data_IF_023900904291
#
_entry.id   IF_023900904291
#
_cell.length_a   1.000
_cell.length_b   1.000
_cell.length_c   1.000
_cell.angle_alpha   90.00
_cell.angle_beta   90.00
_cell.angle_gamma   90.00
#
_symmetry.space_group_name_H-M   'P 1'
#
loop_
_entity.id
_entity.type
_entity.pdbx_description
1 polymer ?
#
# COMPACT_ATOMS: atom_id res chain seq x y z
N UNK A 1 32.56 15.63 -9.72
CA UNK A 1 31.89 14.36 -8.66
C UNK A 1 32.43 12.98 -9.50
N UNK A 2 32.86 12.30 -8.67
CA UNK A 2 33.55 10.97 -9.18
C UNK A 2 32.76 9.95 -9.63
N UNK A 3 33.07 8.84 -10.86
CA UNK A 3 31.62 8.18 -11.76
C UNK A 3 31.28 7.74 -10.64
N UNK A 4 29.58 7.29 -10.03
CA UNK A 4 29.24 6.47 -9.36
C UNK A 4 29.82 5.14 -9.45
N UNK A 5 30.71 4.81 -8.18
CA UNK A 5 31.13 3.34 -8.35
C UNK A 5 30.28 2.13 -8.08
N UNK A 6 30.61 1.02 -8.70
CA UNK A 6 29.77 -0.09 -9.22
C UNK A 6 29.71 -1.28 -8.20
N UNK A 7 29.17 -1.87 -8.13
CA UNK A 7 28.97 -3.02 -7.38
C UNK A 7 30.62 -4.25 -8.07
N UNK A 8 30.54 -4.56 -9.11
CA UNK A 8 31.88 -5.18 -9.85
C UNK A 8 33.09 -4.62 -9.95
N UNK A 9 33.40 -3.48 -9.13
CA UNK A 9 34.59 -3.31 -9.09
C UNK A 9 34.87 -2.90 -7.77
N UNK A 10 33.50 -2.32 -6.65
CA UNK A 10 34.04 -1.93 -5.58
C UNK A 10 33.53 -3.17 -4.32
N UNK A 11 33.36 -4.57 -4.54
CA UNK A 11 33.10 -5.56 -3.59
C UNK A 11 34.18 -6.73 -3.78
N UNK A 12 35.53 -5.96 -3.82
CA UNK A 12 36.89 -7.14 -3.91
C UNK A 12 37.46 -7.48 -2.21
N UNK A 13 38.56 -8.03 -2.16
CA UNK A 13 39.25 -8.21 -1.51
C UNK A 13 40.63 -8.38 -1.46
N UNK A 14 41.69 -8.66 -0.69
CA UNK A 14 42.88 -8.56 -0.98
C UNK A 14 43.30 -10.09 -0.91
N UNK A 15 42.64 -10.47 -0.09
CA UNK A 15 43.31 -12.16 0.46
C UNK A 15 42.48 -12.90 -0.13
N UNK A 16 43.04 -14.01 -0.78
CA UNK A 16 42.75 -14.91 -1.44
C UNK A 16 41.58 -16.04 -0.84
N UNK A 17 40.64 -16.36 -0.71
CA UNK A 17 39.75 -16.89 -0.51
C UNK A 17 38.71 -16.25 0.34
N UNK A 18 39.14 -14.88 0.72
CA UNK A 18 38.17 -13.74 1.97
C UNK A 18 36.91 -13.71 0.48
N UNK A 19 35.98 -14.04 1.07
CA UNK A 19 34.98 -13.76 0.11
C UNK A 19 33.80 -12.88 0.64
N UNK A 20 34.22 -11.49 1.66
CA UNK A 20 32.97 -10.78 2.11
C UNK A 20 32.71 -9.89 1.89
N UNK A 21 33.27 -9.31 0.21
CA UNK A 21 32.57 -8.67 -0.54
C UNK A 21 31.19 -8.82 -1.28
N UNK A 22 31.58 -10.18 -2.13
CA UNK A 22 30.21 -11.01 -2.02
C UNK A 22 29.24 -11.18 -0.91
N UNK A 23 29.94 -11.50 0.12
CA UNK A 23 28.72 -11.92 1.07
C UNK A 23 27.87 -10.44 1.63
N UNK A 24 28.83 -9.42 1.57
CA UNK A 24 28.31 -7.73 1.67
C UNK A 24 26.63 -7.43 0.98
N UNK A 25 27.28 -7.72 -0.52
CA UNK A 25 26.15 -7.88 -1.74
C UNK A 25 25.04 -8.79 -1.37
N UNK A 26 25.76 -9.86 -1.30
CA UNK A 26 24.04 -10.65 -1.22
C UNK A 26 23.45 -10.90 -0.08
N UNK A 27 24.22 -10.16 1.23
CA UNK A 27 23.21 -9.99 2.08
C UNK A 27 22.09 -8.37 2.10
N UNK A 28 22.80 -7.68 1.33
CA UNK A 28 22.60 -6.12 0.90
C UNK A 28 20.73 -6.64 0.21
N UNK A 29 21.09 -7.71 -0.61
CA UNK A 29 19.63 -8.15 -1.57
C UNK A 29 18.48 -9.12 -1.10
N UNK A 30 19.09 -9.46 -0.39
CA UNK A 30 18.32 -10.49 0.94
C UNK A 30 17.62 -9.19 1.57
N UNK A 31 18.35 -8.29 2.23
CA UNK A 31 17.99 -6.87 3.16
C UNK A 31 16.38 -6.40 2.24
N UNK A 32 16.50 -5.80 0.69
CA UNK A 32 16.09 -5.44 0.17
C UNK A 32 14.80 -6.74 -0.67
N UNK A 33 15.13 -7.36 -0.32
CA UNK A 33 13.72 -8.80 -0.75
C UNK A 33 13.03 -8.72 0.30
N UNK A 34 13.54 -8.41 1.68
CA UNK A 34 12.37 -8.32 2.81
C UNK A 34 11.93 -7.10 2.90
N UNK A 35 12.06 -5.76 2.65
CA UNK A 35 11.52 -4.15 2.45
C UNK A 35 10.59 -4.71 1.76
N UNK A 36 10.76 -4.87 -0.07
CA UNK A 36 9.60 -5.17 -0.44
C UNK A 36 8.48 -5.67 -0.39
N UNK A 37 8.88 -6.84 0.34
CA UNK A 37 7.70 -7.90 1.21
C UNK A 37 6.66 -7.35 1.81
N UNK A 38 7.81 -6.66 2.85
CA UNK A 38 6.91 -6.13 4.06
C UNK A 38 6.01 -4.75 3.12
N UNK A 39 6.58 -4.25 2.56
CA UNK A 39 6.14 -3.36 1.79
C UNK A 39 4.60 -3.74 1.03
N UNK A 40 4.60 -4.65 0.47
CA UNK A 40 3.60 -5.21 -0.02
C UNK A 40 2.67 -5.76 0.62
N UNK A 41 2.93 -5.92 1.80
CA UNK A 41 2.03 -6.32 2.91
C UNK A 41 0.88 -5.54 3.50
N UNK A 42 2.39 -4.31 3.96
CA UNK A 42 1.49 -3.11 4.28
C UNK A 42 0.41 -2.44 3.14
N UNK A 43 0.42 -2.78 1.70
CA UNK A 43 -0.05 -2.68 0.51
C UNK A 43 -1.34 -3.22 0.40
N UNK A 44 -1.17 -4.34 0.54
CA UNK A 44 -2.13 -5.30 0.65
C UNK A 44 -3.34 -4.90 2.11
N UNK A 45 -2.81 -4.74 2.80
CA UNK A 45 -3.74 -4.21 3.95
C UNK A 45 -4.37 -3.06 3.80
N UNK A 46 -4.00 -1.75 3.47
CA UNK A 46 -4.33 -0.34 2.74
C UNK A 46 -5.33 -0.91 1.53
N UNK A 47 -5.09 -1.85 0.79
CA UNK A 47 -6.13 -1.92 -0.27
C UNK A 47 -7.57 -2.82 0.13
N UNK A 48 -6.88 -3.64 1.37
CA UNK A 48 -8.24 -4.35 1.69
C UNK A 48 -9.38 -3.43 2.79
N UNK A 49 -8.68 -2.57 3.44
CA UNK A 49 -9.12 -1.60 4.08
C UNK A 49 -10.38 -0.55 3.19
N UNK A 50 -9.54 -0.01 2.21
CA UNK A 50 -10.04 0.77 0.70
C UNK A 50 -11.17 -0.03 0.54
N UNK A 51 -10.98 -1.44 0.05
CA UNK A 51 -12.04 -2.47 -0.42
C UNK A 51 -13.40 -2.38 0.27
N UNK A 52 -13.17 -2.75 1.97
CA UNK A 52 -13.67 -2.85 2.69
C UNK A 52 -14.99 -1.43 2.70
N UNK A 53 -14.38 -0.49 2.78
CA UNK A 53 -14.51 0.65 2.94
C UNK A 53 -15.66 1.44 1.53
N UNK A 54 -15.39 0.70 0.31
CA UNK A 54 -16.14 1.33 -0.66
C UNK A 54 -17.30 0.06 -0.79
N UNK A 55 -16.93 -1.12 -0.26
CA UNK A 55 -17.84 -2.06 -0.16
C UNK A 55 -19.27 -1.48 1.11
N UNK A 56 -19.05 -0.85 1.81
CA UNK A 56 -19.54 -0.65 3.06
C UNK A 56 -20.48 0.51 2.51
N UNK A 57 -20.11 1.50 1.61
CA UNK A 57 -20.58 2.57 1.35
C UNK A 57 -21.76 2.10 0.05
N UNK A 58 -21.23 1.31 -0.64
CA UNK A 58 -22.39 0.17 -1.60
C UNK A 58 -23.24 -0.04 -0.99
N UNK A 59 -23.31 -0.78 -0.01
CA UNK A 59 -24.33 -1.69 0.84
C UNK A 59 -25.23 -0.67 1.25
N UNK A 60 -24.51 0.89 1.88
CA UNK A 60 -24.96 2.01 2.89
C UNK A 60 -26.27 2.71 1.98
N UNK A 61 -25.72 2.40 0.39
CA UNK A 61 -26.29 3.68 -0.37
C UNK A 61 -27.55 3.17 -0.95
N UNK A 62 -27.55 1.51 -1.17
CA UNK A 62 -28.54 0.22 -1.44
C UNK A 62 -29.34 0.53 -0.20
N UNK A 63 -29.18 0.04 1.06
CA UNK A 63 -30.12 0.06 1.62
C UNK A 63 -30.89 1.54 2.11
N UNK A 64 -30.42 2.60 1.81
CA UNK A 64 -31.23 3.43 1.84
C UNK A 64 -31.94 4.28 0.73
N UNK A 65 -33.47 3.15 0.87
CA UNK A 65 -34.78 3.71 0.17
C UNK A 65 -34.92 4.82 0.57
N UNK A 66 -35.51 6.16 -0.29
CA UNK A 66 -35.79 7.11 -0.16
C UNK A 66 -37.15 7.19 -0.12
N UNK A 67 -38.59 7.54 0.87
CA UNK A 67 -39.81 7.19 0.62
C UNK A 67 -40.11 7.68 -0.57
N UNK A 68 -41.20 7.49 -1.27
CA UNK A 68 -42.21 7.98 -2.29
C UNK A 68 -43.34 9.01 -2.32
N UNK A 69 -42.99 9.25 -0.48
CA UNK A 69 -43.37 10.72 0.14
C UNK A 69 -43.22 11.89 -0.17
N UNK A 70 -41.69 12.16 -0.46
CA UNK A 70 -41.15 12.89 -0.92
C UNK A 70 -41.20 13.49 -2.15
N UNK A 71 -41.36 14.87 -2.44
CA UNK A 71 -41.41 15.00 -4.18
C UNK A 71 -40.57 16.36 -4.35
N UNK A 72 -40.42 17.28 -5.47
CA UNK A 72 -39.89 18.02 -5.98
C UNK A 72 -38.88 18.00 -5.70
N UNK A 73 -37.89 19.60 -5.86
CA UNK A 73 -36.33 19.43 -5.56
C UNK A 73 -35.75 19.01 -4.53
N UNK A 74 -36.38 18.70 -3.47
CA UNK A 74 -35.61 18.15 -2.14
C UNK A 74 -35.75 16.54 -2.39
N UNK A 75 -36.59 16.26 -2.73
CA UNK A 75 -36.56 14.88 -3.35
C UNK A 75 -35.37 14.60 -4.41
N UNK A 76 -35.17 15.43 -5.57
CA UNK A 76 -34.31 15.41 -6.11
C UNK A 76 -32.43 15.70 -5.38
N UNK A 77 -32.91 16.34 -4.63
CA UNK A 77 -31.27 16.74 -3.45
C UNK A 77 -30.68 15.26 -3.04
N UNK A 78 -32.16 14.74 -1.70
CA UNK A 78 -32.08 13.30 -1.59
C UNK A 78 -31.20 12.64 -1.91
N UNK A 79 -32.01 12.03 -3.15
CA UNK A 79 -31.42 11.16 -4.68
C UNK A 79 -30.36 11.22 -5.05
N UNK A 80 -29.62 12.99 -5.51
CA UNK A 80 -28.51 13.14 -5.42
C UNK A 80 -27.46 12.72 -4.12
N UNK A 81 -28.06 13.15 -2.95
CA UNK A 81 -26.66 12.82 -1.95
C UNK A 81 -26.90 11.25 -1.67
N UNK A 82 -27.76 10.18 -1.87
CA UNK A 82 -27.73 8.77 -2.05
C UNK A 82 -26.73 8.23 -3.07
N UNK A 83 -26.70 9.06 -4.25
CA UNK A 83 -25.89 9.06 -5.57
C UNK A 83 -24.76 9.07 -5.95
N UNK A 84 -24.45 10.14 -4.87
CA UNK A 84 -22.89 10.88 -4.96
C UNK A 84 -22.18 9.52 -3.35
N UNK A 85 -23.33 8.94 -2.76
CA UNK A 85 -22.57 8.00 -1.38
C UNK A 85 -22.08 6.70 -2.24
N UNK A 86 -22.94 5.78 -3.26
CA UNK A 86 -22.99 5.36 -4.38
C UNK A 86 -21.45 5.27 -5.04
N UNK A 87 -21.55 6.29 -5.48
CA UNK A 87 -20.52 6.55 -6.70
C UNK A 87 -18.94 7.10 -5.68
N UNK A 88 -18.87 7.21 -4.70
CA UNK A 88 -17.96 7.32 -3.77
C UNK A 88 -17.40 6.19 -3.55
N UNK A 89 -18.58 5.51 -3.27
CA UNK A 89 -18.13 3.35 -3.05
C UNK A 89 -17.49 2.80 -3.94
N UNK A 90 -17.52 3.35 -4.99
CA UNK A 90 -17.59 2.76 -6.65
C UNK A 90 -16.02 3.44 -6.72
N UNK A 91 -15.53 4.60 -6.46
CA UNK A 91 -14.21 4.98 -6.52
C UNK A 91 -13.56 4.47 -5.92
N UNK A 92 -13.83 3.90 -4.47
CA UNK A 92 -13.18 3.43 -3.48
C UNK A 92 -12.60 1.89 -4.22
N UNK A 93 -13.51 1.18 -4.79
CA UNK A 93 -13.42 0.13 -5.57
C UNK A 93 -12.26 0.26 -6.43
N UNK A 94 -12.62 1.13 -7.73
CA UNK A 94 -11.96 1.25 -8.52
C UNK A 94 -10.53 1.62 -8.22
N UNK A 95 -10.27 2.62 -7.40
CA UNK A 95 -8.64 2.73 -6.84
C UNK A 95 -8.30 1.33 -5.85
N UNK A 96 -8.87 0.47 -5.27
CA UNK A 96 -8.85 -0.19 -4.92
C UNK A 96 -8.22 -1.64 -5.85
N UNK A 97 -8.82 -1.40 -6.76
CA UNK A 97 -8.43 -2.48 -7.99
C UNK A 97 -6.69 -1.67 -8.62
N UNK A 98 -6.60 -0.49 -8.86
CA UNK A 98 -5.41 -0.24 -9.53
C UNK A 98 -4.57 -0.19 -8.59
N UNK A 99 -4.57 -0.27 -7.34
CA UNK A 99 -3.72 -0.50 -5.96
C UNK A 99 -3.45 -1.95 -6.79
N UNK A 100 -4.41 -2.98 -6.41
CA UNK A 100 -3.97 -4.34 -5.91
C UNK A 100 -3.10 -4.76 -7.67
N UNK A 101 -3.31 -4.26 -8.31
CA UNK A 101 -2.66 -4.33 -9.95
C UNK A 101 -0.83 -3.64 -10.09
N UNK A 102 -1.05 -2.79 -9.06
CA UNK A 102 0.20 -2.60 -8.45
C UNK A 102 0.94 -3.06 -7.76
N UNK A 103 0.59 -4.03 -6.71
CA UNK A 103 1.01 -4.82 -6.00
C UNK A 103 1.48 -6.07 -6.54
N UNK A 104 0.82 -6.73 -7.68
CA UNK A 104 1.06 -8.03 -8.60
C UNK A 104 2.36 -7.44 -9.24
N UNK A 105 2.18 -6.40 -9.83
CA UNK A 105 3.58 -5.64 -10.33
C UNK A 105 5.04 -6.35 -9.84
N UNK A 106 5.03 -5.83 -8.26
CA UNK A 106 5.84 -5.85 -7.03
C UNK A 106 6.19 -7.26 -6.80
N UNK A 107 5.34 -7.98 -6.76
CA UNK A 107 5.13 -9.23 -6.35
C UNK A 107 6.17 -10.25 -7.43
N UNK A 108 5.71 -9.76 -9.13
CA UNK A 108 6.21 -10.49 -9.92
C UNK A 108 7.96 -10.05 -9.79
N UNK A 109 8.25 -8.73 -9.41
CA UNK A 109 9.43 -8.24 -9.60
C UNK A 109 10.23 -8.96 -8.56
N UNK A 110 9.76 -8.86 -6.72
CA UNK A 110 9.98 -9.72 -6.02
C UNK A 110 10.42 -11.07 -6.03
N UNK A 111 9.61 -11.82 -7.06
CA UNK A 111 10.35 -13.29 -7.24
C UNK A 111 10.99 -13.58 -8.49
N UNK A 112 11.38 -12.62 -8.97
CA UNK A 112 12.31 -12.18 -10.32
C UNK A 112 13.63 -11.92 -10.03
N UNK A 113 13.50 -11.16 -8.69
CA UNK A 113 14.86 -10.62 -8.12
C UNK A 113 15.20 -11.76 -6.97
N UNK A 114 14.62 -12.72 -5.95
CA UNK A 114 14.82 -14.12 -5.65
C UNK A 114 15.49 -14.93 -6.19
N UNK A 115 15.35 -15.48 -7.72
CA UNK A 115 15.47 -16.17 -8.49
C UNK A 115 16.96 -15.72 -8.75
N UNK A 116 17.14 -14.18 -9.46
CA UNK A 116 18.25 -14.14 -9.89
C UNK A 116 19.08 -14.37 -8.98
N UNK A 117 19.06 -13.88 -7.23
CA UNK A 117 19.96 -13.83 -6.22
C UNK A 117 20.19 -15.68 -6.49
N UNK A 118 19.40 -15.92 -6.14
CA UNK A 118 19.77 -18.03 -6.40
C UNK A 118 20.16 -18.50 -7.18
N UNK A 119 20.47 -18.12 -8.22
CA UNK A 119 21.17 -18.31 -9.39
C UNK A 119 22.56 -17.91 -9.14
N UNK A 120 22.27 -16.26 -9.09
CA UNK A 120 23.97 -15.66 -8.55
C UNK A 120 24.68 -16.35 -7.42
N UNK A 121 23.85 -16.69 -6.35
CA UNK A 121 24.59 -17.59 -4.97
C UNK A 121 24.98 -18.81 -4.99
N UNK A 122 24.30 -19.73 -6.10
CA UNK A 122 24.73 -21.03 -6.42
C UNK A 122 25.75 -20.85 -7.46
N UNK A 123 25.99 -20.07 -8.20
CA UNK A 123 27.43 -20.21 -9.05
C UNK A 123 28.36 -19.80 -8.39
N UNK A 124 28.57 -18.69 -7.65
CA UNK A 124 29.73 -17.71 -7.22
C UNK A 124 30.07 -18.73 -6.02
N UNK A 125 28.94 -19.33 -4.92
CA UNK A 125 29.39 -20.72 -3.97
C UNK A 125 30.14 -22.02 -4.89
N UNK A 126 30.00 -22.07 -6.06
CA UNK A 126 30.37 -23.58 -6.60
C UNK A 126 32.00 -23.30 -6.94
N UNK A 127 32.05 -21.64 -7.47
CA UNK A 127 33.22 -21.20 -7.76
C UNK A 127 34.27 -20.68 -6.61
N UNK A 128 33.99 -20.31 -5.63
CA UNK A 128 34.74 -20.80 -4.24
C UNK A 128 34.80 -21.41 -3.69
N UNK A 129 34.61 -22.85 -3.91
CA UNK A 129 34.76 -23.83 -3.08
C UNK A 129 35.65 -24.44 -4.21
N UNK A 130 35.79 -24.69 -5.48
CA UNK A 130 36.64 -24.86 -6.22
C UNK A 130 37.71 -24.49 -5.96
N UNK A 131 38.06 -22.95 -5.94
CA UNK A 131 39.01 -22.24 -5.59
C UNK A 131 39.81 -22.94 -4.47
N UNK A 132 38.81 -22.67 -3.06
CA UNK A 132 39.43 -23.54 -1.96
C UNK A 132 39.90 -24.48 -2.11
N UNK A 133 39.80 -25.80 -2.37
CA UNK A 133 39.92 -26.50 -3.01
C UNK A 133 41.32 -26.73 -3.91
N UNK A 134 41.55 -25.90 -4.84
CA UNK A 134 42.91 -25.85 -5.77
C UNK A 134 43.73 -24.83 -5.07
N UNK A 135 44.02 -23.68 -3.78
CA UNK A 135 44.18 -23.20 -3.12
C UNK A 135 44.88 -23.84 -2.07
N UNK A 136 44.23 -25.49 -1.40
CA UNK A 136 44.42 -26.43 -0.37
C UNK A 136 45.41 -27.20 -1.09
N UNK A 137 45.21 -27.85 -2.41
CA UNK A 137 46.35 -28.44 -3.46
C UNK A 137 47.42 -27.80 -4.09
N UNK A 138 47.32 -26.64 -4.25
CA UNK A 138 48.98 -25.73 -4.11
C UNK A 138 49.95 -25.38 -3.14
N UNK A 139 48.79 -25.15 -1.95
CA UNK A 139 49.67 -25.03 -0.79
C UNK A 139 50.38 -26.80 -0.29
N UNK A 140 49.60 -27.76 -0.75
CA UNK A 140 50.52 -29.26 -0.33
C UNK A 140 51.40 -29.60 -1.34
N UNK A 141 50.78 -29.55 -2.92
CA UNK A 141 52.34 -29.54 -3.18
C UNK A 141 53.20 -29.22 -3.17
N UNK A 142 53.36 -27.64 -3.07
CA UNK A 142 54.19 -26.65 -3.04
C UNK A 142 54.96 -27.24 -1.63
N UNK A 143 54.31 -27.87 -0.26
CA UNK A 143 55.14 -27.97 0.80
C UNK A 143 55.70 -28.91 0.53
N UNK A 144 55.05 -29.97 -0.54
CA UNK A 144 55.33 -31.55 -0.87
C UNK A 144 57.01 -30.89 -1.98
N UNK A 145 57.00 -30.44 -2.82
CA UNK A 145 58.65 -29.66 -3.36
C UNK A 145 59.13 -29.25 -2.47
N UNK A 146 59.13 -28.50 -1.83
CA UNK A 146 59.84 -27.91 -0.36
C UNK A 146 60.73 -28.80 0.38
N UNK A 147 59.89 -30.23 0.49
CA UNK A 147 60.59 -31.21 0.93
C UNK A 147 60.93 -32.09 0.80
N UNK A 148 61.00 -32.00 -0.76
CA UNK A 148 61.71 -33.42 -1.62
C UNK A 148 63.27 -32.02 -1.99
N UNK A 149 63.22 -30.94 -1.45
CA UNK A 149 64.56 -30.45 -2.18
C UNK A 149 65.16 -30.10 -0.97
N UNK A 150 64.60 -30.13 0.40
CA UNK A 150 65.72 -30.67 1.52
C UNK A 150 66.08 -31.42 1.21
N UNK A 151 65.40 -33.19 1.04
CA UNK A 151 65.46 -34.48 1.01
C UNK A 151 67.19 -34.51 -0.19
N UNK A 152 66.81 -34.03 -1.46
CA UNK A 152 68.21 -33.76 -2.32
C UNK A 152 69.10 -33.32 -1.63
N UNK A 153 69.37 -31.99 -1.00
CA UNK A 153 70.17 -31.45 -0.41
C UNK A 153 70.89 -31.87 0.64
N UNK A 154 70.00 -32.83 1.12
CA UNK A 154 70.44 -33.91 1.99
C UNK A 154 71.65 -35.15 1.28
N UNK A 155 71.03 -35.86 0.52
CA UNK A 155 71.33 -36.64 -0.52
C UNK A 155 72.63 -36.35 -0.67
N UNK A 156 72.72 -34.81 -1.57
CA UNK A 156 74.15 -34.05 -2.10
C UNK A 156 75.12 -34.18 -0.82
N UNK A 157 74.43 -33.68 0.48
CA UNK A 157 75.67 -33.53 1.73
C UNK A 157 76.22 -34.62 1.80
N UNK A 158 75.15 -36.06 1.74
CA UNK A 158 76.10 -37.32 2.13
C UNK A 158 77.00 -37.87 1.03
N UNK A 159 76.28 -37.48 -0.11
CA UNK A 159 77.75 -37.60 -1.19
C UNK A 159 78.98 -36.85 -1.16
N UNK A 160 78.71 -36.05 -0.74
CA UNK A 160 80.36 -34.93 -0.40
C UNK A 160 80.95 -35.21 0.94
N UNK A 161 80.49 -35.46 1.47
CA UNK A 161 80.94 -36.36 2.89
C UNK A 161 81.33 -37.60 2.77
N UNK A 162 81.03 -38.34 1.67
CA UNK A 162 81.35 -39.95 1.57
C UNK A 162 82.45 -39.36 0.81
N UNK A 163 82.32 -39.23 -0.43
CA UNK A 163 83.94 -38.82 -1.22
C UNK A 163 84.70 -37.98 -0.41
N UNK A 164 84.81 -37.14 0.40
CA UNK A 164 85.78 -36.86 1.07
C UNK A 164 86.66 -37.73 1.81
N UNK A 165 86.11 -38.70 2.19
CA UNK A 165 86.97 -39.76 2.66
C UNK A 165 88.09 -40.29 2.47
N UNK A 166 88.90 -40.49 3.49
CA UNK A 166 90.31 -40.81 2.62
C UNK A 166 90.18 -42.93 2.11
N UNK A 167 89.43 -43.39 3.13
CA UNK A 167 89.23 -44.90 2.71
C UNK A 167 88.03 -44.85 1.92
N UNK A 168 86.82 -43.65 1.57
CA UNK A 168 85.89 -44.18 0.75
C UNK A 168 85.86 -45.34 0.28
N UNK A 169 85.21 -46.37 0.45
CA UNK A 169 84.87 -47.59 -0.66
C UNK A 169 84.27 -47.21 -2.37
N UNK A 170 84.85 -47.70 -3.42
CA UNK A 170 84.38 -47.16 -4.66
C UNK A 170 82.54 -47.80 -4.76
N UNK A 171 82.03 -48.25 -4.13
CA UNK A 171 80.74 -48.85 -3.73
C UNK A 171 80.01 -48.09 -2.54
N UNK A 172 80.49 -47.34 -1.75
CA UNK A 172 79.61 -46.92 -0.84
C UNK A 172 79.32 -45.27 -1.76
N UNK A 173 80.72 -44.68 -2.68
CA UNK A 173 80.45 -43.99 -3.49
C UNK A 173 79.07 -43.79 -4.44
N UNK A 174 79.88 -44.79 -4.71
CA UNK A 174 78.42 -45.20 -6.30
C UNK A 174 77.06 -45.05 -5.48
N UNK A 175 76.94 -45.82 -4.45
CA UNK A 175 75.41 -46.04 -3.67
C UNK A 175 75.42 -44.45 -3.25
N UNK A 176 76.34 -43.48 -3.01
CA UNK A 176 75.97 -41.74 -2.67
C UNK A 176 75.37 -41.19 -3.70
N UNK A 177 75.77 -41.61 -4.69
CA UNK A 177 75.33 -41.10 -6.00
C UNK A 177 74.14 -41.59 -6.65
N UNK A 178 73.59 -42.76 -6.60
CA UNK A 178 72.87 -43.14 -7.14
C UNK A 178 71.69 -42.96 -5.86
N UNK A 179 71.83 -42.51 -4.53
CA UNK A 179 70.49 -41.74 -3.84
C UNK A 179 70.38 -40.48 -4.26
N UNK A 180 71.66 -39.74 -4.16
CA UNK A 180 71.39 -38.29 -4.77
C UNK A 180 70.32 -38.52 -6.38
N UNK A 181 70.98 -38.61 -7.24
CA UNK A 181 69.79 -39.01 -8.29
C UNK A 181 68.49 -39.25 -8.56
N UNK A 182 67.80 -40.72 -7.50
CA UNK A 182 66.85 -40.71 -6.71
C UNK A 182 66.40 -40.02 -6.64
N UNK A 183 66.84 -38.74 -5.74
CA UNK A 183 66.04 -37.54 -4.94
C UNK A 183 66.06 -36.56 -5.81
N UNK A 184 66.79 -36.41 -6.76
CA UNK A 184 66.71 -35.29 -8.03
C UNK A 184 65.33 -35.89 -8.67
N UNK A 185 65.14 -36.62 -9.44
CA UNK A 185 64.09 -37.16 -10.30
C UNK A 185 62.77 -37.11 -8.75
N UNK A 186 62.60 -37.25 -7.73
CA UNK A 186 61.81 -37.44 -6.85
C UNK A 186 61.50 -35.88 -6.68
N UNK A 187 62.17 -34.97 -6.84
CA UNK A 187 62.45 -33.53 -6.65
C UNK A 187 61.86 -32.93 -8.12
N UNK A 188 62.15 -33.28 -9.10
CA UNK A 188 61.74 -33.41 -10.47
C UNK A 188 60.34 -33.17 -11.05
N UNK A 189 59.90 -34.63 -10.43
CA UNK A 189 58.05 -34.99 -10.18
C UNK A 189 57.36 -34.15 -9.43
N UNK A 190 57.69 -33.63 -7.96
CA UNK A 190 57.09 -32.78 -7.06
C UNK A 190 57.23 -31.71 -7.91
N UNK A 191 58.15 -31.09 -8.20
CA UNK A 191 58.29 -29.51 -9.06
C UNK A 191 56.70 -29.89 -10.00
N UNK A 192 57.12 -31.07 -10.86
CA UNK A 192 56.05 -30.66 -11.83
C UNK A 192 54.61 -30.81 -11.38
N UNK A 193 54.65 -31.75 -10.66
CA UNK A 193 52.64 -31.78 -9.79
C UNK A 193 52.65 -30.13 -8.94
N UNK A 194 53.89 -29.16 -8.72
CA UNK A 194 53.53 -28.26 -7.75
C UNK A 194 53.44 -27.08 -8.99
N UNK A 195 53.70 -27.19 -9.90
CA UNK A 195 53.75 -26.39 -11.45
C UNK A 195 52.25 -26.63 -11.79
N UNK A 196 51.88 -27.54 -12.05
CA UNK A 196 50.63 -28.23 -12.81
C UNK A 196 49.45 -27.33 -11.46
N UNK A 197 49.47 -27.48 -10.28
CA UNK A 197 49.02 -27.54 -9.40
C UNK A 197 48.43 -25.67 -8.89
N UNK A 198 49.58 -25.00 -9.31
CA UNK A 198 49.43 -23.96 -9.48
C UNK A 198 49.17 -22.91 -10.77
N UNK A 199 48.96 -23.93 -11.46
CA UNK A 199 48.71 -23.96 -12.96
C UNK A 199 46.86 -24.13 -12.68
N UNK A 200 46.46 -24.62 -11.91
CA UNK A 200 44.83 -25.09 -12.45
C UNK A 200 44.41 -24.47 -11.13
N UNK A 201 45.29 -23.84 -9.68
CA UNK A 201 44.73 -22.91 -8.95
C UNK A 201 44.77 -21.59 -9.65
N UNK A 202 45.52 -21.08 -10.83
CA UNK A 202 45.16 -19.84 -11.41
C UNK A 202 43.75 -19.82 -12.47
N UNK A 203 43.98 -20.96 -12.94
CA UNK A 203 42.56 -21.26 -13.61
C UNK A 203 41.00 -21.02 -12.91
N UNK A 204 41.27 -21.79 -11.88
CA UNK A 204 39.94 -21.35 -10.61
C UNK A 204 39.96 -19.89 -10.08
N UNK A 205 41.28 -19.62 -10.11
CA UNK A 205 41.03 -17.79 -9.78
C UNK A 205 40.55 -16.84 -10.53
N UNK A 206 40.78 -17.38 -11.79
CA UNK A 206 40.35 -16.35 -12.64
C UNK A 206 38.66 -16.57 -13.18
N UNK A 207 38.25 -18.12 -13.16
CA UNK A 207 36.85 -18.38 -13.42
C UNK A 207 36.06 -18.10 -12.30
N UNK A 208 36.51 -17.92 -10.88
CA UNK A 208 35.98 -16.94 -9.63
C UNK A 208 35.61 -15.57 -9.88
N UNK A 209 36.46 -15.29 -10.21
CA UNK A 209 36.60 -13.86 -10.13
C UNK A 209 35.52 -13.47 -11.78
N UNK A 210 35.35 -13.69 -12.89
CA UNK A 210 34.52 -13.47 -13.56
C UNK A 210 33.02 -14.07 -13.72
N UNK A 211 33.03 -15.23 -12.99
CA UNK A 211 31.69 -15.52 -12.56
C UNK A 211 31.28 -14.73 -11.50
N UNK A 212 32.13 -14.25 -10.08
CA UNK A 212 31.46 -13.11 -9.04
C UNK A 212 31.50 -11.70 -9.65
N UNK A 213 32.25 -11.16 -10.78
CA UNK A 213 32.05 -9.87 -11.44
C UNK A 213 30.67 -9.55 -12.11
N UNK A 214 30.14 -10.82 -13.03
CA UNK A 214 29.07 -11.20 -13.67
C UNK A 214 27.96 -11.25 -12.56
N UNK A 215 28.25 -12.45 -11.51
CA UNK A 215 27.07 -12.06 -10.49
C UNK A 215 27.03 -10.63 -9.69
N UNK A 216 27.86 -9.83 -9.27
CA UNK A 216 27.99 -8.52 -8.94
C UNK A 216 27.33 -7.65 -9.92
N UNK A 217 27.49 -7.49 -10.89
CA UNK A 217 26.29 -6.82 -12.24
C UNK A 217 24.58 -7.13 -12.11
N UNK A 218 25.07 -8.33 -12.76
CA UNK A 218 23.30 -8.63 -11.86
C UNK A 218 22.84 -8.30 -10.48
N UNK A 219 23.42 -8.10 -9.44
CA UNK A 219 22.92 -8.22 -8.34
C UNK A 219 22.75 -6.28 -8.26
N UNK A 220 23.27 -5.67 -8.93
CA UNK A 220 23.53 -4.41 -8.95
C UNK A 220 22.30 -4.32 -9.57
N UNK A 221 21.97 -4.35 -10.91
CA UNK A 221 20.50 -4.69 -11.69
C UNK A 221 19.45 -4.83 -11.02
N UNK A 222 19.24 -6.11 -9.95
CA UNK A 222 18.62 -6.23 -8.97
C UNK A 222 18.12 -5.44 -7.99
N UNK A 223 19.18 -4.44 -7.57
CA UNK A 223 19.31 -3.31 -6.46
C UNK A 223 18.70 -1.82 -6.87
N UNK A 224 18.90 -1.58 -8.53
CA UNK A 224 18.53 -0.29 -9.11
C UNK A 224 17.12 -0.56 -9.66
N UNK A 225 16.71 -1.64 -9.74
CA UNK A 225 15.50 -1.87 -10.37
C UNK A 225 14.58 -1.69 -8.95
N UNK A 226 14.57 -2.29 -8.34
CA UNK A 226 13.99 -2.36 -6.49
C UNK A 226 14.06 -0.93 -6.32
N UNK A 227 14.85 0.11 -6.28
CA UNK A 227 15.31 1.34 -5.84
C UNK A 227 13.99 2.47 -6.78
N UNK A 228 13.52 1.55 -7.97
CA UNK A 228 12.84 2.10 -8.95
C UNK A 228 11.52 2.18 -8.92
N UNK A 229 11.37 0.68 -8.98
CA UNK A 229 10.13 -0.16 -8.52
C UNK A 229 9.27 0.25 -6.93
N UNK A 230 10.00 0.67 -6.34
CA UNK A 230 9.11 0.93 -4.79
C UNK A 230 8.99 2.47 -5.35
N UNK A 231 10.22 3.32 -5.91
CA UNK A 231 9.69 4.57 -5.89
C UNK A 231 8.48 4.76 -6.53
N UNK A 232 8.83 4.34 -7.77
CA UNK A 232 7.16 4.24 -8.66
C UNK A 232 6.41 3.96 -7.99
N UNK A 233 5.85 2.64 -7.42
CA UNK A 233 5.10 1.98 -6.94
C UNK A 233 4.86 3.29 -5.67
N UNK A 234 5.06 3.72 -4.98
CA UNK A 234 4.90 5.21 -4.00
C UNK A 234 3.97 6.20 -4.41
N UNK A 235 4.93 6.28 -5.83
CA UNK A 235 4.38 7.44 -6.45
C UNK A 235 2.84 7.59 -7.02
N UNK A 236 2.73 6.16 -7.83
CA UNK A 236 1.50 5.64 -8.41
C UNK A 236 0.56 5.90 -7.20
N UNK A 237 0.63 5.11 -5.90
CA UNK A 237 0.13 5.46 -4.68
C UNK A 237 -0.57 6.84 -4.06
N UNK A 238 0.26 7.71 -4.38
CA UNK A 238 0.09 9.10 -3.72
C UNK A 238 -0.60 9.58 -4.71
N UNK A 239 -0.91 9.24 -6.26
CA UNK A 239 -1.66 9.77 -7.21
C UNK A 239 -3.09 9.07 -6.78
N UNK A 240 -3.54 8.10 -6.85
CA UNK A 240 -4.34 7.65 -6.67
C UNK A 240 -5.05 8.23 -5.62
N UNK A 241 -4.64 8.06 -4.56
CA UNK A 241 -4.98 8.94 -2.87
C UNK A 241 -5.26 10.79 -3.87
N UNK A 242 -4.42 10.96 -4.56
CA UNK A 242 -4.75 12.27 -4.61
C UNK A 242 -6.08 12.41 -5.71
N UNK A 243 -6.55 11.60 -6.72
CA UNK A 243 -7.29 11.32 -7.52
C UNK A 243 -8.84 11.25 -6.35
N UNK A 244 -8.79 10.27 -5.48
CA UNK A 244 -9.85 10.11 -4.82
C UNK A 244 -10.77 11.41 -4.14
N UNK A 245 -9.25 12.14 -3.77
CA UNK A 245 -9.38 13.06 -2.88
C UNK A 245 -10.38 14.01 -4.32
N UNK A 246 -10.24 14.34 -5.11
CA UNK A 246 -10.64 15.23 -5.72
C UNK A 246 -12.19 14.78 -6.49
N UNK A 247 -11.98 13.31 -6.36
CA UNK A 247 -13.45 12.63 -6.67
C UNK A 247 -14.49 12.88 -5.44
N UNK A 248 -14.07 12.83 -4.40
CA UNK A 248 -14.72 13.14 -3.55
C UNK A 248 -14.98 14.46 -3.23
N UNK A 249 -14.19 15.84 -3.08
CA UNK A 249 -14.77 16.87 -3.19
C UNK A 249 -16.35 17.33 -4.18
N UNK A 250 -16.14 16.50 -5.69
CA UNK A 250 -16.67 16.61 -6.87
C UNK A 250 -18.10 16.08 -6.30
N UNK A 251 -17.91 14.89 -5.63
CA UNK A 251 -19.27 14.60 -5.18
C UNK A 251 -19.95 15.18 -4.15
N UNK A 252 -19.48 15.28 -3.31
CA UNK A 252 -19.97 16.78 -2.03
C UNK A 252 -20.18 18.09 -2.97
N UNK A 253 -19.95 18.41 -4.19
CA UNK A 253 -20.12 19.76 -4.52
C UNK A 253 -21.59 19.32 -5.67
N UNK A 254 -21.71 18.54 -5.99
CA UNK A 254 -22.80 17.73 -7.08
C UNK A 254 -23.84 17.89 -5.79
N UNK A 255 -23.75 17.38 -4.70
CA UNK A 255 -24.81 17.54 -3.25
C UNK A 255 -25.07 19.30 -2.97
N UNK A 256 -24.42 19.82 -3.02
CA UNK A 256 -24.14 21.42 -2.70
C UNK A 256 -25.21 22.50 -3.67
N UNK A 257 -25.04 22.01 -5.02
CA UNK A 257 -25.06 22.69 -6.30
C UNK A 257 -26.81 22.03 -6.29
N UNK A 258 -27.41 20.69 -5.74
CA UNK A 258 -28.40 20.36 -5.82
C UNK A 258 -29.38 20.86 -4.88
N UNK A 259 -28.72 21.14 -3.63
CA UNK A 259 -29.29 21.94 -2.43
C UNK A 259 -29.19 23.33 -2.72
N UNK A 260 -28.86 23.77 -3.12
CA UNK A 260 -28.51 25.18 -3.66
C UNK A 260 -30.08 25.54 -4.49
N UNK A 261 -30.78 24.84 -5.30
CA UNK A 261 -31.64 24.82 -6.07
C UNK A 261 -32.69 24.68 -5.79
N UNK A 262 -33.00 24.37 -4.61
CA UNK A 262 -33.97 24.00 -3.22
C UNK A 262 -34.93 25.69 -3.39
N UNK A 263 -36.38 26.00 -3.61
CA UNK A 263 -36.30 27.42 -3.22
C UNK A 263 -38.14 26.87 -2.22
N UNK A 264 -37.72 26.87 -1.27
CA UNK A 264 -38.68 26.54 0.04
C UNK A 264 -40.31 26.91 -0.36
N UNK A 265 -40.11 28.37 -0.70
CA UNK A 265 -41.47 28.62 -1.16
C UNK A 265 -42.00 28.23 -2.70
N UNK A 266 -41.35 28.00 -3.04
CA UNK A 266 -42.30 26.81 -4.64
C UNK A 266 -42.52 25.57 -4.28
N UNK A 267 -41.28 24.79 -3.31
CA UNK A 267 -41.69 23.31 -2.98
C UNK A 267 -43.36 23.77 -2.31
N UNK A 268 -43.24 24.76 -1.32
CA UNK A 268 -44.80 24.51 -0.39
C UNK A 268 -45.89 24.75 -1.40
N UNK A 269 -45.49 26.01 -1.98
CA UNK A 269 -46.79 26.15 -3.27
C UNK A 269 -47.39 25.36 -3.96
N UNK A 270 -45.85 24.17 -4.55
CA UNK A 270 -46.40 23.61 -5.26
C UNK A 270 -46.76 22.04 -4.83
N UNK A 271 -46.81 21.62 -3.09
CA UNK A 271 -47.68 20.98 -2.34
C UNK A 271 -48.92 20.99 -2.39
N UNK A 272 -48.91 22.36 -1.96
CA UNK A 272 -50.33 22.77 -1.52
C UNK A 272 -50.95 22.74 -3.06
N UNK A 273 -51.12 23.43 -4.22
CA UNK A 273 -51.20 23.28 -4.96
C UNK A 273 -51.90 21.89 -5.88
N UNK A 274 -51.53 21.05 -5.44
CA UNK A 274 -51.35 19.36 -5.48
C UNK A 274 -52.35 18.82 -4.46
N UNK A 275 -52.21 19.32 -3.38
CA UNK A 275 -53.27 18.33 -2.22
C UNK A 275 -54.24 19.23 -1.15
N UNK A 276 -54.46 20.68 -2.13
CA UNK A 276 -55.28 21.87 -1.88
C UNK A 276 -56.95 20.89 -1.65
N UNK A 277 -57.50 21.23 -0.44
CA UNK A 277 -59.32 20.31 -0.05
C UNK A 277 -60.13 21.02 -1.35
N UNK A 278 -60.40 22.52 -1.61
CA UNK A 278 -60.58 23.43 -2.31
C UNK A 278 -61.86 23.49 -1.78
N UNK A 279 -62.37 23.49 -0.39
CA UNK A 279 -63.43 23.22 0.44
C UNK A 279 -63.02 24.53 1.45
N UNK A 280 -64.37 25.45 1.91
CA UNK A 280 -64.62 26.42 2.79
C UNK A 280 -64.48 25.93 4.42
N UNK A 281 -63.57 26.53 5.24
CA UNK A 281 -64.17 25.69 5.98
C UNK A 281 -65.51 25.88 6.84
N UNK A 282 -66.22 24.65 7.97
CA UNK A 282 -66.72 23.72 8.17
C UNK A 282 -67.97 25.39 8.71
N UNK A 283 -69.16 25.36 8.36
CA UNK A 283 -70.00 26.42 8.79
C UNK A 283 -70.92 26.57 9.98
N UNK A 284 -70.73 27.55 10.78
CA UNK A 284 -71.67 26.57 12.16
C UNK A 284 -72.33 26.54 11.90
N UNK A 285 -72.86 25.30 12.92
CA UNK A 285 -74.07 24.82 12.98
C UNK A 285 -75.83 25.98 12.83
N UNK A 286 -76.28 25.56 12.17
CA UNK A 286 -78.19 27.03 12.51
C UNK A 286 -79.09 25.76 12.35
N UNK A 287 -79.60 25.96 13.88
CA UNK A 287 -80.66 25.32 13.90
C UNK A 287 -82.15 25.59 13.34
N UNK A 288 -82.71 24.66 12.34
CA UNK A 288 -83.68 24.65 11.46
C UNK A 288 -85.10 23.76 12.63
N UNK A 289 -86.34 24.52 12.49
CA UNK A 289 -86.94 24.09 13.35
C UNK A 289 -87.82 23.33 12.59
N UNK A 290 -88.33 21.97 12.68
CA UNK A 290 -88.72 20.89 11.77
C UNK A 290 -90.14 20.90 11.83
N UNK A 291 -91.10 21.33 10.89
CA UNK A 291 -92.29 21.44 10.83
C UNK A 291 -93.00 20.30 10.19
N UNK A 292 -94.21 19.91 11.01
CA UNK A 292 -95.05 19.11 10.68
C UNK A 292 -95.94 18.92 9.64
N UNK A 293 -95.27 18.06 8.50
CA UNK A 293 -96.76 18.54 7.48
C UNK A 293 -98.30 18.05 7.56
N UNK A 294 -98.59 19.19 7.99
CA UNK A 294 -100.31 18.78 8.08
C UNK A 294 -101.18 18.57 6.72
N UNK A 295 -101.27 17.65 6.01
CA UNK A 295 -102.17 17.38 5.22
C UNK A 295 -103.52 16.58 5.52
N UNK A 296 -104.56 18.07 5.90
CA UNK A 296 -105.95 17.31 5.72
C UNK A 296 -106.75 18.58 5.10
N UNK A 297 -107.59 18.17 4.51
CA UNK A 297 -108.74 19.35 3.99
C UNK A 297 -109.77 19.37 4.74
N UNK A 298 -110.38 20.43 5.36
CA UNK A 298 -111.99 21.16 5.95
C UNK A 298 -113.16 20.43 5.74
N UNK A 299 -113.39 19.66 6.74
CA UNK A 299 -115.08 20.09 6.39
C UNK A 299 -115.62 20.13 8.11
N UNK A 300 -116.56 20.98 8.27
CA UNK A 300 -117.15 20.83 9.71
C UNK A 300 -118.04 19.98 9.93
N UNK A 301 -118.22 19.55 11.29
CA UNK A 301 -119.42 19.70 12.54
C UNK A 301 -118.83 19.23 14.08
N UNK A 302 -119.51 20.10 14.94
CA UNK A 302 -120.19 20.38 16.13
C UNK A 302 -119.57 19.14 17.11
N UNK A 303 -119.09 19.43 18.21
CA UNK A 303 -119.68 19.51 19.37
C UNK A 303 -119.86 18.31 20.33
N UNK A 304 -119.01 17.69 21.20
CA UNK A 304 -119.41 18.25 22.77
C UNK A 304 -118.65 18.06 23.83
N UNK A 305 -118.07 18.93 24.79
CA UNK A 305 -118.22 18.55 26.27
C UNK A 305 -117.45 17.73 27.02
N UNK A 306 -116.28 18.66 27.60
CA UNK A 306 -116.45 18.19 29.27
C UNK A 306 -115.05 18.68 29.68
N UNK A 307 -114.05 19.17 29.97
CA UNK A 307 -114.40 20.25 31.24
C UNK A 307 -113.43 19.27 32.50
N UNK A 308 -112.46 19.72 32.76
CA UNK A 308 -111.71 20.33 34.10
C UNK A 308 -109.98 20.30 34.23
N UNK A 309 -109.93 21.43 34.10
CA UNK A 309 -109.74 22.31 35.68
C UNK A 309 -107.59 21.58 35.92
N UNK A 310 -106.87 22.87 35.67
CA UNK A 310 -106.30 23.62 36.29
C UNK A 310 -105.26 23.27 37.56
N UNK A 311 -103.74 23.23 37.37
CA UNK A 311 -103.18 24.44 38.12
C UNK A 311 -101.79 23.87 37.82
N UNK A 312 -101.20 25.55 36.76
CA UNK A 312 -99.86 26.29 37.96
C UNK A 312 -98.79 25.54 38.10
N UNK A 313 -97.71 26.34 38.07
CA UNK A 313 -96.27 26.78 38.63
C UNK A 313 -95.23 25.78 38.16
N UNK A 314 -93.66 25.56 38.84
CA UNK A 314 -93.07 27.20 38.37
C UNK A 314 -92.10 26.77 37.81
N UNK A 315 -90.85 27.83 37.10
CA UNK A 315 -89.60 28.01 37.76
C UNK A 315 -88.73 27.38 38.23
N UNK A 316 -87.41 26.79 37.93
CA UNK A 316 -86.88 27.90 37.19
C UNK A 316 -85.14 27.67 36.85
N UNK A 317 -84.70 28.33 36.17
CA UNK A 317 -83.03 28.54 36.41
C UNK A 317 -82.08 27.40 36.09
N UNK A 318 -81.00 27.08 35.78
CA UNK A 318 -79.39 27.45 35.77
C UNK A 318 -78.57 26.95 34.73
N UNK A 319 -77.63 28.03 33.48
CA UNK A 319 -76.71 28.16 33.89
C UNK A 319 -75.79 27.51 33.48
N UNK A 320 -74.43 28.08 32.16
CA UNK A 320 -73.24 28.19 32.20
C UNK A 320 -72.41 26.76 32.53
N UNK A 321 -71.39 26.62 32.11
CA UNK A 321 -70.24 27.10 32.18
C UNK A 321 -69.26 26.89 30.77
N UNK A 322 -68.24 28.08 30.14
CA UNK A 322 -67.08 27.19 29.40
C UNK A 322 -66.24 26.95 29.69
N UNK A 323 -64.94 26.36 29.37
CA UNK A 323 -63.74 26.73 29.12
C UNK A 323 -62.99 26.20 27.89
N UNK A 324 -62.45 27.24 27.06
CA UNK A 324 -61.14 27.25 26.23
C UNK A 324 -59.82 27.13 26.95
N UNK A 325 -58.92 26.98 26.37
CA UNK A 325 -57.12 27.14 26.69
C UNK A 325 -56.49 26.46 25.68
N UNK A 326 -55.78 27.56 24.88
CA UNK A 326 -54.46 27.06 24.31
C UNK A 326 -53.58 27.22 24.32
N UNK A 327 -52.17 26.66 24.63
CA UNK A 327 -50.87 26.83 24.76
C UNK A 327 -50.03 26.69 23.39
N UNK A 328 -49.40 27.60 22.91
CA UNK A 328 -47.94 26.76 21.60
C UNK A 328 -46.79 27.18 22.35
N UNK A 329 -45.79 26.17 22.17
CA UNK A 329 -44.58 26.47 22.37
C UNK A 329 -43.68 26.97 21.92
N UNK A 330 -42.06 27.44 22.42
CA UNK A 330 -41.25 28.47 22.03
C UNK A 330 -40.00 27.39 21.00
N UNK A 331 -39.03 27.64 20.93
CA UNK A 331 -37.83 26.44 20.19
C UNK A 331 -36.82 26.90 20.82
N UNK A 332 -35.80 25.88 20.55
CA UNK A 332 -34.16 25.90 21.63
C UNK A 332 -33.25 25.39 20.27
N UNK A 333 -32.15 26.69 20.47
CA UNK A 333 -30.83 26.21 20.07
C UNK A 333 -30.41 25.87 18.69
N UNK A 334 -30.06 26.74 17.64
CA UNK A 334 -28.69 27.26 17.25
C UNK A 334 -27.40 25.82 16.79
N UNK A 335 -27.42 25.80 15.83
CA UNK A 335 -26.31 24.38 15.71
C UNK A 335 -25.58 25.58 14.64
N UNK A 336 -25.10 26.56 15.16
CA UNK A 336 -24.49 27.33 14.09
C UNK A 336 -22.75 27.37 14.83
N UNK A 337 -21.84 26.08 14.93
CA UNK A 337 -20.56 25.84 15.64
C UNK A 337 -19.79 25.30 14.56
N UNK A 338 -19.40 25.16 13.64
CA UNK A 338 -18.47 24.54 12.67
C UNK A 338 -17.40 24.73 11.95
N UNK A 339 -17.52 26.77 11.65
CA UNK A 339 -16.87 27.39 11.13
C UNK A 339 -16.44 28.06 11.57
N UNK A 340 -15.14 28.15 12.59
CA UNK A 340 -14.62 29.61 13.17
C UNK A 340 -13.30 29.08 13.51
N UNK A 341 -12.25 29.21 12.35
CA UNK A 341 -10.61 28.96 13.17
C UNK A 341 -10.31 28.60 11.52
N UNK A 342 -9.41 29.98 11.29
CA UNK A 342 -8.84 31.35 11.33
C UNK A 342 -8.68 32.11 10.78
N UNK A 343 -8.15 33.47 11.11
CA UNK A 343 -7.92 34.46 9.93
C UNK A 343 -6.53 34.46 9.05
N UNK A 344 -6.52 34.79 8.30
CA UNK A 344 -5.57 34.83 7.50
C UNK A 344 -4.85 36.33 7.81
N UNK A 345 -3.54 36.20 8.18
CA UNK A 345 -3.17 37.45 7.90
C UNK A 345 -1.62 37.65 7.08
N UNK A 346 -1.22 37.58 6.03
CA UNK A 346 -0.02 38.58 5.72
C UNK A 346 1.04 39.37 6.30
N UNK A 347 2.02 38.95 6.17
CA UNK A 347 3.23 39.88 6.35
C UNK A 347 4.99 39.11 6.43
N UNK A 348 5.59 39.27 5.29
CA UNK A 348 7.26 39.09 5.71
C UNK A 348 7.28 38.81 4.56
N UNK A 349 7.19 40.39 3.99
CA UNK A 349 8.06 41.23 3.11
C UNK A 349 9.74 40.96 2.69
N UNK A 350 9.73 40.98 1.56
CA UNK A 350 10.63 41.08 0.55
C UNK A 350 12.33 41.72 1.19
N UNK A 351 12.93 40.64 0.92
CA UNK A 351 14.75 41.02 0.98
C UNK A 351 15.05 40.62 -0.63
N UNK A 352 15.35 41.66 -2.11
CA UNK A 352 15.90 41.49 -2.70
C UNK A 352 17.26 41.68 -1.91
N UNK A 353 18.67 40.68 -2.86
CA UNK A 353 19.90 41.58 -2.85
C UNK A 353 20.44 40.38 -3.66
N UNK A 354 21.15 40.97 -4.89
CA UNK A 354 21.64 41.04 -6.03
C UNK A 354 22.62 39.92 -5.78
N UNK A 355 23.19 38.97 -6.43
CA UNK A 355 24.35 38.68 -7.64
C UNK A 355 24.08 38.05 -9.03
N UNK A 356 24.23 38.49 -9.89
CA UNK A 356 24.76 37.71 -11.44
C UNK A 356 26.26 37.65 -11.58
N UNK A 357 26.44 36.40 -11.83
CA UNK A 357 27.63 36.06 -12.86
C UNK A 357 26.96 34.66 -13.71
N UNK A 358 26.88 35.69 -14.68
CA UNK A 358 27.25 34.40 -16.09
C UNK A 358 28.61 33.86 -16.09
N UNK A 359 28.22 32.81 -16.41
CA UNK A 359 29.62 32.43 -17.22
C UNK A 359 29.26 30.64 -18.07
N UNK A 360 29.48 31.07 -19.59
CA UNK A 360 29.55 29.74 -20.29
C UNK A 360 30.67 29.24 -19.75
N UNK A 361 30.58 28.03 -20.40
CA UNK A 361 32.06 27.05 -20.55
C UNK A 361 31.72 25.53 -21.07
#
# INVERSE_FOLDING_TARGET
MGSPGNFADEFWNTEICDFSGWTTVHQRIKDGNKIICNYIDLMKQVTSAMENFGRSLLKAAKNSSLPDTEHGKLRAALQTARLSVEAWGQDSLDAATTLNSQLSFLSQHLMQAKDSRKRAEEAVKSRQNHLQDAVRKAKQSNKSAQNKLKERLNCQNQRLCVESKIDAKSKDIEKAIQAERKSEDALAESEEQCRESVFKHNESLQDWQNTTRSSLKSMQDVEEARVKILRDSMWSVANVCSMLAVQFDQHQESIRMSLSSIDVGQELSSWVKTYRTLQSPPQPLTYKPQELASHVPTTFTHANSKRSTVTDAESSTNTSTSRSGTTTPEPLHDATVMYEFLPRNESLEDDDDHDSITNEF
#
